data_IF_755683506351
#
_entry.id   IF_755683506351
#
_cell.length_a   1.000
_cell.length_b   1.000
_cell.length_c   1.000
_cell.angle_alpha   90.00
_cell.angle_beta   90.00
_cell.angle_gamma   90.00
#
_symmetry.space_group_name_H-M   'P 1'
#
loop_
_entity.id
_entity.type
_entity.pdbx_description
1 polymer ?
#
# COMPACT_ATOMS: atom_id res chain seq x y z
N UNK A 1 9.76 -17.46 4.66
CA UNK A 1 8.56 -17.05 5.65
C UNK A 1 7.35 -17.87 4.85
N UNK A 2 6.35 -17.75 5.77
CA UNK A 2 4.76 -18.18 4.59
C UNK A 2 4.42 -16.80 4.80
N UNK A 3 3.54 -16.68 3.14
CA UNK A 3 3.09 -15.30 2.79
C UNK A 3 2.21 -14.79 4.03
N UNK A 4 1.31 -15.43 4.51
CA UNK A 4 0.18 -15.16 5.43
C UNK A 4 0.72 -14.67 6.98
N UNK A 5 1.71 -15.58 7.92
CA UNK A 5 2.42 -15.03 8.86
C UNK A 5 3.15 -13.60 8.62
N UNK A 6 3.59 -13.47 7.39
CA UNK A 6 4.54 -12.51 6.70
C UNK A 6 3.46 -10.92 6.61
N UNK A 7 1.95 -11.46 6.32
CA UNK A 7 1.10 -9.89 6.08
C UNK A 7 1.13 -9.70 7.36
N UNK A 8 0.62 -10.72 8.25
CA UNK A 8 0.04 -10.59 9.54
C UNK A 8 0.96 -9.69 10.17
N UNK A 9 2.33 -9.91 10.48
CA UNK A 9 3.65 -9.37 11.12
C UNK A 9 3.35 -7.94 10.39
N UNK A 10 3.09 -7.70 9.22
CA UNK A 10 2.99 -6.41 8.54
C UNK A 10 2.27 -5.20 8.56
N UNK A 11 1.02 -6.31 8.88
CA UNK A 11 -0.46 -5.48 9.55
C UNK A 11 -0.24 -5.31 10.89
N UNK A 12 0.16 -5.90 11.77
CA UNK A 12 0.53 -5.40 13.41
C UNK A 12 1.42 -4.74 13.27
N UNK A 13 2.64 -4.47 12.87
CA UNK A 13 3.56 -4.12 13.34
C UNK A 13 3.28 -1.97 12.05
N UNK A 14 2.49 -2.64 11.35
CA UNK A 14 2.05 -0.68 10.94
C UNK A 14 1.06 -0.18 11.89
N UNK A 15 0.38 -1.22 12.77
CA UNK A 15 -0.76 -0.77 13.53
C UNK A 15 -0.32 -0.09 14.63
N UNK A 16 0.70 -0.86 15.00
CA UNK A 16 1.22 -0.34 16.49
C UNK A 16 1.96 0.90 16.01
N UNK A 17 2.87 1.15 15.21
CA UNK A 17 4.02 2.21 14.99
C UNK A 17 2.43 3.52 14.49
N UNK A 18 1.32 2.96 13.76
CA UNK A 18 0.22 4.63 13.18
C UNK A 18 -0.48 4.73 14.54
N UNK A 19 -0.79 4.13 15.19
CA UNK A 19 -2.08 4.21 16.61
C UNK A 19 -3.42 3.85 15.67
N UNK A 20 -3.64 3.75 14.83
CA UNK A 20 -4.69 3.75 14.57
C UNK A 20 -6.00 2.48 14.42
N UNK A 21 -7.09 3.02 14.01
CA UNK A 21 -8.29 1.68 14.22
C UNK A 21 -7.79 0.70 14.03
N UNK A 22 -8.41 -0.45 14.65
CA UNK A 22 -8.19 -1.91 14.47
C UNK A 22 -8.79 -2.53 13.11
N UNK A 23 -9.52 -1.67 12.64
CA UNK A 23 -9.93 -1.53 11.32
C UNK A 23 -9.26 -1.84 9.93
N UNK A 24 -7.61 -1.06 10.23
CA UNK A 24 -6.90 -0.90 9.66
C UNK A 24 -5.74 -1.92 9.69
N UNK A 25 -5.94 -2.72 10.58
CA UNK A 25 -5.33 -4.13 10.67
C UNK A 25 -5.39 -4.78 9.13
N UNK A 26 -6.86 -4.76 9.21
CA UNK A 26 -7.37 -6.06 7.83
C UNK A 26 -6.69 -5.32 6.86
N UNK A 27 -6.42 -3.91 6.70
CA UNK A 27 -6.12 -2.96 5.23
C UNK A 27 -4.45 -3.22 5.03
N UNK A 28 -3.75 -3.07 6.19
CA UNK A 28 -2.62 -3.22 6.11
C UNK A 28 -2.22 -4.62 6.19
N UNK A 29 -2.91 -5.35 6.47
CA UNK A 29 -2.45 -6.67 6.40
C UNK A 29 -2.82 -7.27 5.25
N UNK A 30 -3.58 -6.52 4.19
CA UNK A 30 -3.85 -7.31 2.54
C UNK A 30 -3.02 -6.32 1.74
N UNK A 31 -2.43 -5.30 2.40
CA UNK A 31 -0.83 -5.03 1.16
C UNK A 31 0.07 -5.48 1.46
N UNK A 32 0.10 -5.91 3.18
CA UNK A 32 1.04 -6.83 3.26
C UNK A 32 1.05 -8.33 2.94
N UNK A 33 0.17 -8.66 2.36
CA UNK A 33 -0.14 -10.42 1.94
C UNK A 33 0.08 -9.88 0.16
N UNK A 34 -0.22 -8.81 -0.57
CA UNK A 34 0.36 -8.48 -1.52
C UNK A 34 1.73 -8.27 -1.68
N UNK A 35 2.49 -7.19 -0.73
CA UNK A 35 4.07 -7.30 -0.96
C UNK A 35 4.74 -9.13 -0.88
N UNK A 36 4.37 -9.74 0.08
CA UNK A 36 4.49 -10.95 0.52
C UNK A 36 4.38 -12.01 -0.91
N UNK A 37 3.12 -12.06 -1.69
CA UNK A 37 2.83 -12.49 -2.40
C UNK A 37 3.67 -12.17 -3.74
N UNK A 38 3.84 -10.51 -4.23
CA UNK A 38 4.94 -9.77 -5.35
C UNK A 38 6.47 -10.79 -4.72
N UNK A 39 6.92 -10.47 -3.79
CA UNK A 39 7.71 -11.25 -3.45
C UNK A 39 8.16 -12.85 -3.48
N UNK A 40 7.17 -13.65 -3.33
CA UNK A 40 7.05 -14.72 -3.46
C UNK A 40 7.14 -15.45 -4.99
N UNK A 41 6.40 -14.64 -6.06
CA UNK A 41 6.37 -14.95 -7.52
C UNK A 41 7.81 -14.33 -7.93
N UNK A 42 8.46 -13.62 -7.77
CA UNK A 42 9.39 -12.69 -8.48
C UNK A 42 10.66 -13.08 -8.01
N UNK A 43 10.94 -13.66 -6.43
CA UNK A 43 12.23 -13.84 -5.46
C UNK A 43 13.04 -12.71 -5.39
N UNK A 44 12.23 -11.35 -5.71
CA UNK A 44 13.44 -10.44 -5.64
C UNK A 44 12.63 -9.11 -4.74
N UNK A 45 13.77 -9.47 -3.39
CA UNK A 45 13.73 -8.11 -2.81
C UNK A 45 13.55 -6.45 -3.11
N UNK A 46 14.13 -6.16 -4.07
CA UNK A 46 14.34 -5.44 -4.92
C UNK A 46 13.12 -4.41 -4.96
N UNK A 47 12.20 -5.09 -5.98
CA UNK A 47 10.76 -5.25 -6.36
C UNK A 47 9.67 -4.51 -4.98
N UNK A 48 9.78 -5.66 -4.38
CA UNK A 48 9.26 -5.59 -3.17
C UNK A 48 9.17 -4.18 -2.37
N UNK A 49 10.46 -3.81 -2.08
CA UNK A 49 10.77 -2.47 -1.78
C UNK A 49 10.57 -1.54 -2.67
N UNK A 50 10.52 -1.20 -3.90
CA UNK A 50 10.21 -0.56 -4.57
C UNK A 50 8.56 -0.36 -4.80
N UNK A 51 8.28 -1.43 -5.09
CA UNK A 51 6.27 -1.55 -4.73
C UNK A 51 5.74 -1.09 -3.40
N UNK A 52 6.58 -0.95 -2.32
CA UNK A 52 5.92 -0.44 -0.95
C UNK A 52 6.37 0.99 -1.00
N UNK A 53 7.66 1.07 -1.45
CA UNK A 53 7.67 2.74 -1.63
C UNK A 53 6.75 3.74 -2.97
N UNK A 54 6.44 2.86 -3.78
CA UNK A 54 5.50 3.36 -4.62
C UNK A 54 3.87 3.69 -4.12
N UNK A 55 3.66 2.78 -3.32
CA UNK A 55 2.29 2.73 -2.36
C UNK A 55 2.08 3.98 -1.48
N UNK A 56 3.66 3.77 -0.75
CA UNK A 56 3.71 5.54 0.43
C UNK A 56 3.71 6.46 -0.56
N UNK A 57 3.86 6.80 -1.97
CA UNK A 57 4.14 7.66 -2.44
C UNK A 57 3.04 8.28 -2.93
N UNK A 58 1.92 7.10 -3.32
CA UNK A 58 0.59 7.40 -3.98
C UNK A 58 0.04 7.76 -2.89
N UNK A 59 0.33 7.31 -1.69
CA UNK A 59 -0.44 7.95 -0.79
C UNK A 59 -0.44 9.32 0.06
N UNK A 60 0.97 9.55 -0.39
CA UNK A 60 1.44 11.21 0.27
C UNK A 60 1.05 11.91 -1.22
N UNK A 61 0.65 11.39 -2.05
CA UNK A 61 0.47 12.44 -3.55
C UNK A 61 -0.73 13.14 -3.65
N UNK A 62 -1.74 13.18 -2.18
CA UNK A 62 -2.65 14.05 -2.43
C UNK A 62 -2.88 15.24 -3.16
N UNK A 63 -1.99 15.76 -3.02
CA UNK A 63 -2.15 17.39 -3.81
C UNK A 63 -2.67 16.66 -5.24
N UNK A 64 -1.41 15.51 -6.16
CA UNK A 64 -1.50 15.31 -7.49
C UNK A 64 -3.15 15.02 -7.66
N UNK A 65 -3.14 13.67 -6.62
CA UNK A 65 -4.82 13.55 -6.85
C UNK A 65 -5.75 14.31 -7.14
N UNK A 66 -5.79 15.75 -6.61
CA UNK A 66 -6.90 16.52 -6.42
C UNK A 66 -6.41 17.00 -8.42
N UNK A 67 -4.90 17.62 -8.74
CA UNK A 67 -5.02 18.26 -9.83
C UNK A 67 -5.42 17.00 -11.07
N UNK A 68 -5.24 15.37 -10.74
CA UNK A 68 -5.85 14.70 -11.78
C UNK A 68 -7.71 14.57 -11.88
N UNK A 69 -7.94 14.60 -10.64
CA UNK A 69 -9.40 14.84 -10.70
C UNK A 69 -10.10 15.96 -11.12
N UNK A 70 -9.18 17.10 -11.23
CA UNK A 70 -9.95 18.65 -11.66
C UNK A 70 -9.69 18.35 -13.29
N UNK A 71 -8.70 17.54 -14.10
CA UNK A 71 -8.39 17.80 -15.09
C UNK A 71 -9.15 16.93 -15.56
N UNK A 72 -9.54 15.24 -15.36
CA UNK A 72 -10.16 14.88 -15.53
C UNK A 72 -12.09 15.53 -15.70
N UNK A 73 -12.38 15.89 -14.67
CA UNK A 73 -13.47 17.11 -14.41
C UNK A 73 -13.42 18.21 -15.62
N UNK A 74 -12.73 18.64 -15.56
CA UNK A 74 -12.81 19.85 -16.48
C UNK A 74 -12.54 19.76 -18.18
N UNK A 75 -11.85 18.40 -18.21
CA UNK A 75 -11.63 18.06 -19.61
C UNK A 75 -12.79 16.90 -20.17
N UNK A 76 -13.49 16.17 -19.49
CA UNK A 76 -15.00 15.34 -19.81
C UNK A 76 -16.22 15.29 -19.75
N UNK A 77 -16.38 16.19 -18.15
CA UNK A 77 -17.50 16.21 -17.70
C UNK A 77 -18.33 18.15 -17.56
N UNK A 78 -17.20 18.66 -17.96
CA UNK A 78 -17.79 20.19 -18.33
C UNK A 78 -17.71 21.09 -19.91
#
# INVERSE_FOLDING_TARGET
>A
MDVILSAIIFGISHLILSHRDPISLLYYSLIGFFFALVYRSTDNLRLTILCHSFFNFLNHAKPIWIFVYNYIYYHFFR
#
